data_IF_416382155218
#
_entry.id   IF_416382155218
#
_cell.length_a   1.000
_cell.length_b   1.000
_cell.length_c   1.000
_cell.angle_alpha   90.00
_cell.angle_beta   90.00
_cell.angle_gamma   90.00
#
_symmetry.space_group_name_H-M   'P 1'
#
loop_
_entity.id
_entity.type
_entity.pdbx_description
1 polymer ?
#
# COMPACT_ATOMS: atom_id res chain seq x y z
N UNK A 1 -18.34 -12.08 -15.80
CA UNK A 1 -17.10 -11.40 -15.11
C UNK A 1 -16.93 -9.66 -15.50
N UNK A 2 -17.14 -8.87 -14.86
CA UNK A 2 -16.64 -7.91 -15.51
C UNK A 2 -14.77 -7.38 -15.77
N UNK A 3 -14.47 -6.68 -16.95
CA UNK A 3 -13.27 -7.19 -17.12
C UNK A 3 -12.65 -5.62 -16.99
N UNK A 4 -13.38 -4.67 -16.62
CA UNK A 4 -12.88 -3.12 -16.98
C UNK A 4 -13.85 -2.26 -16.00
N UNK A 5 -13.15 -0.75 -15.41
CA UNK A 5 -13.95 0.01 -14.17
C UNK A 5 -14.04 1.17 -15.65
N UNK A 6 -15.45 2.15 -15.28
CA UNK A 6 -14.93 3.67 -16.44
C UNK A 6 -14.55 4.60 -15.24
N UNK A 7 -14.15 5.25 -15.74
CA UNK A 7 -13.88 6.75 -15.57
C UNK A 7 -14.68 7.21 -14.25
N UNK A 8 -15.74 6.84 -14.09
CA UNK A 8 -16.94 7.53 -13.18
C UNK A 8 -16.69 6.58 -11.86
N UNK A 9 -16.04 5.55 -11.92
CA UNK A 9 -16.18 4.39 -10.99
C UNK A 9 -14.40 4.50 -10.08
N UNK A 10 -13.48 4.79 -10.41
CA UNK A 10 -12.66 5.62 -10.21
C UNK A 10 -12.30 6.74 -9.35
N UNK A 11 -11.21 6.56 -8.45
CA UNK A 11 -10.63 8.07 -7.52
C UNK A 11 -9.21 8.28 -7.64
N UNK A 12 -9.18 9.49 -7.98
CA UNK A 12 -7.58 9.67 -8.16
C UNK A 12 -7.06 9.89 -6.57
N UNK A 13 -6.22 8.78 -6.87
CA UNK A 13 -5.22 8.57 -5.40
C UNK A 13 -4.07 7.82 -5.43
N UNK A 14 -2.95 8.33 -4.59
CA UNK A 14 -2.13 7.62 -4.88
C UNK A 14 -2.05 6.46 -3.99
N UNK A 15 -1.60 4.98 -4.93
CA UNK A 15 -1.31 3.47 -4.19
C UNK A 15 -0.03 3.18 -3.76
N UNK A 16 0.63 2.96 -2.58
CA UNK A 16 1.44 2.38 -2.57
C UNK A 16 1.95 1.21 -3.07
N UNK A 17 2.33 0.64 -3.59
CA UNK A 17 1.76 -1.03 -4.29
C UNK A 17 3.19 -1.69 -3.32
N UNK A 18 3.00 -2.80 -2.12
CA UNK A 18 4.38 -3.88 -1.80
C UNK A 18 3.64 -4.94 -1.79
N UNK A 19 4.47 -6.17 -1.99
CA UNK A 19 4.82 -6.92 -1.53
C UNK A 19 5.60 -8.22 -0.88
N UNK A 20 7.11 -7.66 -0.56
CA UNK A 20 7.40 -8.45 0.15
C UNK A 20 8.02 -7.51 1.07
N UNK A 21 8.80 -8.07 2.40
CA UNK A 21 9.32 -7.38 3.24
C UNK A 21 10.80 -6.23 2.78
N UNK A 22 11.60 -6.53 1.99
CA UNK A 22 12.50 -5.77 1.36
C UNK A 22 11.64 -4.33 0.54
N UNK A 23 10.70 -4.77 0.17
CA UNK A 23 9.88 -3.71 -0.53
C UNK A 23 9.27 -2.68 0.10
N UNK A 24 8.72 -2.97 1.43
CA UNK A 24 7.85 -2.70 2.80
C UNK A 24 8.76 -1.80 3.41
N UNK A 25 10.35 -2.02 3.52
CA UNK A 25 10.90 -1.47 4.41
C UNK A 25 11.21 -0.05 3.50
N UNK A 26 11.66 -0.90 2.22
CA UNK A 26 12.39 0.53 1.16
C UNK A 26 11.41 1.56 0.68
N UNK A 27 9.71 1.28 0.87
CA UNK A 27 8.76 2.54 0.63
C UNK A 27 8.40 3.16 2.21
N UNK A 28 9.38 2.90 3.22
CA UNK A 28 8.84 3.43 4.67
C UNK A 28 9.38 4.99 4.42
N UNK A 29 10.16 5.45 3.87
CA UNK A 29 10.65 6.54 3.66
C UNK A 29 9.26 7.35 2.84
N UNK A 30 8.86 7.01 1.71
CA UNK A 30 7.61 7.17 0.92
C UNK A 30 6.70 7.65 1.55
N UNK A 31 5.93 6.61 2.25
CA UNK A 31 5.31 6.30 3.39
C UNK A 31 5.28 7.53 4.09
N UNK A 32 5.86 7.66 5.24
CA UNK A 32 6.50 9.34 5.89
C UNK A 32 6.38 10.05 5.12
N UNK A 33 6.80 10.80 3.72
CA UNK A 33 6.60 11.53 2.95
C UNK A 33 5.23 11.81 2.72
N UNK A 34 4.61 11.08 2.13
CA UNK A 34 3.36 11.01 1.67
C UNK A 34 1.80 11.58 3.15
N UNK A 35 2.20 10.83 4.23
CA UNK A 35 1.73 11.71 5.22
C UNK A 35 2.00 12.63 5.94
N UNK A 36 3.31 13.24 6.06
CA UNK A 36 4.09 14.77 6.75
C UNK A 36 3.49 15.41 5.39
N UNK A 37 2.86 15.30 4.28
CA UNK A 37 2.60 15.97 3.58
C UNK A 37 0.94 16.11 3.05
N UNK A 38 0.14 15.20 4.12
CA UNK A 38 -1.07 15.19 4.46
C UNK A 38 -2.12 14.59 3.19
N UNK A 39 -0.87 13.57 1.67
CA UNK A 39 -1.78 13.20 1.13
C UNK A 39 -2.27 12.03 0.73
N UNK A 40 -3.48 12.22 0.06
CA UNK A 40 -4.39 11.39 -0.01
C UNK A 40 -3.73 10.05 -0.98
N UNK A 41 -3.50 9.25 0.39
CA UNK A 41 -2.67 8.25 -0.50
C UNK A 41 -3.42 6.16 0.53
N UNK A 42 -3.34 5.52 -0.30
CA UNK A 42 -3.47 4.42 0.65
C UNK A 42 -2.26 2.91 0.51
N UNK A 43 -1.89 2.07 1.09
CA UNK A 43 -0.90 0.98 0.77
C UNK A 43 -1.86 -0.41 0.41
N UNK A 44 -1.37 -0.79 -0.62
CA UNK A 44 -1.52 -2.07 -1.25
C UNK A 44 -0.64 -3.08 -0.96
N UNK A 45 -0.99 -4.35 -0.27
CA UNK A 45 -0.17 -5.16 0.19
C UNK A 45 -0.82 -6.75 -0.74
N UNK A 46 0.28 -6.85 -2.05
CA UNK A 46 -0.06 -7.93 -2.78
C UNK A 46 0.16 -9.40 -2.33
N UNK A 47 0.49 -9.72 -1.11
CA UNK A 47 0.46 -10.84 -0.23
C UNK A 47 1.70 -11.66 -0.97
N UNK A 48 2.84 -11.23 -1.22
CA UNK A 48 3.31 -12.24 -1.88
C UNK A 48 4.27 -12.81 -1.18
N UNK A 49 4.51 -12.35 0.20
CA UNK A 49 5.20 -13.12 1.55
C UNK A 49 4.06 -13.30 2.57
N UNK A 50 2.97 -14.31 2.46
CA UNK A 50 1.81 -14.83 2.99
C UNK A 50 2.02 -15.51 3.83
N UNK A 51 2.41 -14.91 5.53
CA UNK A 51 2.10 -15.25 6.43
C UNK A 51 1.84 -14.00 7.21
N UNK A 52 -0.10 -14.59 7.40
CA UNK A 52 -0.76 -13.33 8.32
C UNK A 52 -0.44 -13.09 9.97
N UNK A 53 0.03 -13.88 10.46
CA UNK A 53 0.74 -13.59 11.50
C UNK A 53 1.93 -12.35 12.01
N UNK A 54 2.72 -12.04 10.69
CA UNK A 54 3.46 -11.07 10.45
C UNK A 54 3.38 -9.92 10.30
N UNK A 55 2.19 -9.80 9.23
CA UNK A 55 1.84 -8.61 8.59
C UNK A 55 1.08 -7.76 9.18
N UNK A 56 0.23 -8.24 10.45
CA UNK A 56 0.35 -7.28 11.85
C UNK A 56 1.30 -6.52 12.53
N UNK A 57 2.13 -7.08 12.79
CA UNK A 57 3.52 -6.78 13.45
C UNK A 57 4.05 -5.49 12.73
N UNK A 58 4.21 -6.12 11.93
CA UNK A 58 4.78 -4.70 10.74
C UNK A 58 4.07 -3.52 10.53
N UNK A 59 2.87 -3.83 10.35
CA UNK A 59 2.00 -2.68 9.81
C UNK A 59 2.09 -2.19 11.70
N UNK A 60 2.07 -2.26 12.43
CA UNK A 60 1.98 -1.65 13.67
C UNK A 60 3.59 -0.94 14.08
N UNK A 61 4.74 -1.09 12.82
CA UNK A 61 5.85 -0.30 13.62
C UNK A 61 6.33 0.79 12.05
N UNK A 62 4.97 1.02 10.98
CA UNK A 62 5.13 1.76 10.13
C UNK A 62 4.84 3.19 10.71
#
# INVERSE_FOLDING_TARGET
MRKSFSDKELEDKICVIVGTRPGIIKQAPLIKALERLKADFFILHTGQHYSYNMDAVFFKDL
#
